data_IF_951904479942
#
_entry.id   IF_951904479942
#
_cell.length_a   1.000
_cell.length_b   1.000
_cell.length_c   1.000
_cell.angle_alpha   90.00
_cell.angle_beta   90.00
_cell.angle_gamma   90.00
#
_symmetry.space_group_name_H-M   'P 1'
#
loop_
_entity.id
_entity.type
_entity.pdbx_description
1 polymer ?
#
# COMPACT_ATOMS: atom_id res chain seq x y z
N UNK A 1 -2.55 79.77 5.40
CA UNK A 1 -1.48 79.78 4.53
C UNK A 1 -1.04 78.11 4.29
N UNK A 2 -0.74 77.69 2.34
CA UNK A 2 -0.38 76.49 1.98
C UNK A 2 1.19 76.79 2.47
N UNK A 3 1.81 76.28 3.27
CA UNK A 3 3.38 75.82 3.38
C UNK A 3 3.97 75.56 1.87
N UNK A 4 4.76 76.09 0.91
CA UNK A 4 4.99 75.79 0.03
C UNK A 4 6.25 74.73 0.71
N UNK A 5 6.25 73.64 0.42
CA UNK A 5 7.46 72.57 0.73
C UNK A 5 8.50 72.87 -0.64
N UNK A 6 10.01 72.59 -0.87
CA UNK A 6 10.49 72.92 -1.57
C UNK A 6 11.06 71.77 -2.11
N UNK A 7 11.43 70.82 -2.91
CA UNK A 7 11.96 69.70 -3.18
C UNK A 7 12.67 69.75 -4.34
N UNK A 8 14.23 69.55 -3.77
CA UNK A 8 15.37 69.50 -4.58
C UNK A 8 16.29 68.37 -5.18
N UNK A 9 15.46 67.80 -6.34
CA UNK A 9 15.85 66.81 -6.53
C UNK A 9 17.49 66.21 -6.89
N UNK A 10 17.82 67.37 -7.45
CA UNK A 10 19.74 67.33 -8.03
C UNK A 10 20.60 66.99 -7.00
N UNK A 11 19.71 66.73 -5.35
CA UNK A 11 20.72 66.90 -4.00
C UNK A 11 20.80 65.60 -4.07
N UNK A 12 19.52 64.60 -3.99
CA UNK A 12 19.54 63.49 -3.59
C UNK A 12 20.27 62.28 -4.85
N UNK A 13 21.37 61.77 -4.42
CA UNK A 13 21.96 60.92 -5.72
C UNK A 13 22.33 59.41 -4.86
N UNK A 14 21.25 59.34 -3.83
CA UNK A 14 21.29 57.63 -3.34
C UNK A 14 20.60 56.86 -4.08
N UNK A 15 19.91 57.35 -5.18
CA UNK A 15 18.69 56.79 -5.95
C UNK A 15 17.17 55.55 -4.96
N UNK A 16 17.01 55.76 -3.72
CA UNK A 16 16.47 55.50 -3.32
C UNK A 16 15.47 56.66 -2.67
N UNK A 17 15.84 57.91 -3.00
CA UNK A 17 15.11 59.34 -2.45
C UNK A 17 14.40 59.08 -1.02
N UNK A 18 14.85 58.32 -0.38
CA UNK A 18 13.73 58.26 0.99
C UNK A 18 13.55 59.84 1.73
N UNK A 19 14.34 60.63 1.84
CA UNK A 19 14.68 62.23 2.27
C UNK A 19 12.74 63.14 1.77
N UNK A 20 13.50 62.93 0.08
CA UNK A 20 12.23 63.27 -0.74
C UNK A 20 10.74 62.69 -0.16
N UNK A 21 10.70 61.24 -0.63
CA UNK A 21 9.77 60.58 0.13
C UNK A 21 9.08 61.04 1.35
N UNK A 22 9.55 60.83 2.46
CA UNK A 22 9.13 61.71 3.38
C UNK A 22 8.59 62.71 3.97
N UNK A 23 9.13 63.86 3.04
CA UNK A 23 8.59 65.44 2.45
C UNK A 23 7.46 65.40 2.34
N UNK A 24 7.05 64.39 0.98
CA UNK A 24 5.76 64.08 0.40
C UNK A 24 4.56 63.49 1.23
N UNK A 25 5.20 62.62 2.01
CA UNK A 25 4.44 62.08 3.17
C UNK A 25 3.63 62.81 4.28
N UNK A 26 4.21 63.94 4.51
CA UNK A 26 4.68 65.57 5.87
C UNK A 26 3.24 66.11 4.96
N UNK A 27 3.22 65.89 3.38
CA UNK A 27 2.77 67.40 3.11
C UNK A 27 1.13 66.88 2.71
N UNK A 28 1.12 65.37 2.01
CA UNK A 28 -0.05 65.27 1.08
C UNK A 28 -0.48 64.03 1.93
N UNK A 29 -0.32 63.67 2.92
CA UNK A 29 0.00 62.38 3.79
C UNK A 29 0.29 60.81 2.80
N UNK A 30 -0.01 59.75 3.93
CA UNK A 30 0.69 58.63 3.23
C UNK A 30 -0.36 57.83 1.99
N UNK A 31 0.85 57.43 1.29
CA UNK A 31 0.56 56.69 -0.37
C UNK A 31 -0.99 56.39 0.01
N UNK A 32 -1.94 57.25 -0.30
CA UNK A 32 -3.25 57.20 -0.79
C UNK A 32 -3.79 56.19 -1.59
N UNK A 33 -3.81 54.93 -1.89
CA UNK A 33 -3.78 53.83 -2.33
C UNK A 33 -5.15 53.76 -3.26
N UNK A 34 -5.32 54.75 -4.19
CA UNK A 34 -6.70 54.91 -4.79
C UNK A 34 -6.52 53.72 -6.39
N UNK A 35 -6.75 52.73 -5.75
CA UNK A 35 -7.33 51.92 -7.00
C UNK A 35 -6.64 50.45 -7.20
N UNK A 36 -7.34 49.17 -7.72
CA UNK A 36 -6.41 48.09 -8.54
C UNK A 36 -5.92 47.19 -7.27
N UNK A 37 -5.94 47.75 -5.85
CA UNK A 37 -5.71 46.72 -4.60
C UNK A 37 -6.41 45.76 -4.48
N UNK A 38 -7.78 45.59 -4.65
CA UNK A 38 -8.89 44.29 -4.31
C UNK A 38 -8.48 43.73 -5.58
N UNK A 39 -8.08 44.05 -6.76
CA UNK A 39 -8.05 43.27 -7.97
C UNK A 39 -6.25 42.46 -8.65
N UNK A 40 -5.37 43.39 -7.75
CA UNK A 40 -4.20 42.46 -7.68
C UNK A 40 -4.23 41.48 -6.29
N UNK A 41 -4.89 41.74 -5.34
CA UNK A 41 -5.71 40.48 -3.92
C UNK A 41 -5.87 39.33 -5.11
N UNK A 42 -6.89 39.77 -5.66
CA UNK A 42 -7.81 38.61 -6.39
C UNK A 42 -7.25 37.56 -7.32
N UNK A 43 -6.33 38.59 -8.14
CA UNK A 43 -5.53 37.88 -9.18
C UNK A 43 -4.48 37.00 -8.54
N UNK A 44 -3.72 37.56 -6.94
CA UNK A 44 -2.89 36.73 -5.99
C UNK A 44 -3.53 35.75 -5.20
N UNK A 45 -4.67 35.95 -4.95
CA UNK A 45 -5.84 34.57 -4.34
C UNK A 45 -5.75 33.46 -5.55
N UNK A 46 -6.09 34.37 -6.53
CA UNK A 46 -6.55 33.11 -7.87
C UNK A 46 -5.30 32.09 -8.61
N UNK A 47 -3.93 33.24 -8.37
CA UNK A 47 -2.77 31.97 -8.62
C UNK A 47 -2.34 31.12 -7.55
N UNK A 48 -2.64 31.48 -5.97
CA UNK A 48 -2.28 30.91 -4.98
C UNK A 48 -3.49 29.60 -5.15
N UNK A 49 -4.67 29.83 -5.55
CA UNK A 49 -5.12 28.54 -5.72
C UNK A 49 -5.00 27.58 -6.45
N UNK A 50 -4.84 28.00 -8.19
CA UNK A 50 -4.20 27.35 -9.12
C UNK A 50 -2.97 26.45 -8.10
N UNK A 51 -2.14 27.42 -7.80
CA UNK A 51 -1.03 26.93 -7.35
C UNK A 51 -0.83 25.51 -6.24
N UNK A 52 -1.79 25.94 -5.49
CA UNK A 52 -2.41 24.75 -4.57
C UNK A 52 -2.90 23.83 -4.88
N UNK A 53 -4.07 23.70 -5.59
CA UNK A 53 -4.42 22.45 -6.79
C UNK A 53 -3.30 21.75 -7.25
N UNK A 54 -2.27 22.60 -8.37
CA UNK A 54 -1.50 21.80 -8.78
C UNK A 54 -0.43 21.09 -7.75
N UNK A 55 0.15 21.32 -6.89
CA UNK A 55 0.77 21.08 -5.69
C UNK A 55 -0.50 19.57 -5.27
N UNK A 56 -1.41 19.47 -4.79
CA UNK A 56 -1.98 18.60 -4.14
C UNK A 56 -2.36 17.73 -5.58
N UNK A 57 -2.62 17.46 -6.66
CA UNK A 57 -2.61 16.86 -7.80
C UNK A 57 -1.26 15.97 -8.25
N UNK A 58 0.05 17.36 -7.82
CA UNK A 58 1.64 16.27 -8.39
C UNK A 58 1.61 15.65 -6.87
N UNK A 59 1.13 16.29 -5.48
CA UNK A 59 1.07 15.20 -4.33
C UNK A 59 0.43 13.44 -4.15
N UNK A 60 -0.94 14.13 -4.71
CA UNK A 60 -2.31 12.53 -5.05
C UNK A 60 -1.44 11.54 -6.67
N UNK A 61 -0.57 12.44 -7.42
CA UNK A 61 0.17 11.38 -8.70
C UNK A 61 0.76 10.87 -7.84
N UNK A 62 1.76 10.93 -7.11
CA UNK A 62 3.40 10.94 -6.66
C UNK A 62 2.59 9.65 -5.41
N UNK A 63 1.76 9.71 -4.89
CA UNK A 63 0.81 8.71 -3.53
C UNK A 63 0.27 7.41 -4.40
N UNK A 64 -0.12 7.81 -5.57
CA UNK A 64 -0.48 6.93 -6.38
C UNK A 64 0.03 5.56 -7.22
N UNK A 65 1.53 6.31 -7.47
CA UNK A 65 2.75 5.83 -8.57
C UNK A 65 3.39 5.19 -6.93
N UNK A 66 3.73 5.37 -6.01
CA UNK A 66 3.76 5.10 -4.82
C UNK A 66 3.37 3.66 -4.12
N UNK A 67 2.22 4.09 -4.26
CA UNK A 67 1.04 2.58 -4.15
C UNK A 67 1.00 1.86 -5.33
N UNK A 68 1.03 2.25 -6.75
CA UNK A 68 1.12 0.73 -7.68
C UNK A 68 2.34 0.40 -7.69
N UNK A 69 3.64 1.09 -7.06
CA UNK A 69 4.62 0.05 -6.66
C UNK A 69 4.52 -0.43 -5.98
N UNK A 70 4.36 0.00 -4.72
CA UNK A 70 4.44 -1.29 -3.79
C UNK A 70 3.31 -2.06 -3.75
N UNK A 71 1.97 -2.32 -4.61
CA UNK A 71 1.87 -3.46 -4.51
C UNK A 71 1.72 -4.59 -5.43
N UNK A 72 2.62 -3.73 -7.01
CA UNK A 72 3.23 -4.38 -7.67
C UNK A 72 4.27 -5.08 -7.32
N UNK A 73 5.05 -4.84 -5.93
CA UNK A 73 6.40 -6.18 -5.37
C UNK A 73 5.48 -6.40 -4.60
N UNK A 74 4.39 -6.18 -3.80
CA UNK A 74 3.30 -6.90 -3.08
C UNK A 74 3.08 -8.23 -3.86
N UNK A 75 3.13 -8.04 -5.24
CA UNK A 75 2.26 -8.91 -6.01
C UNK A 75 3.65 -10.06 -6.72
N UNK A 76 4.53 -9.59 -6.93
CA UNK A 76 5.91 -9.81 -7.36
C UNK A 76 5.94 -11.11 -6.44
N UNK A 77 6.15 -10.58 -4.50
CA UNK A 77 6.61 -11.14 -3.93
C UNK A 77 5.58 -12.30 -3.86
N UNK A 78 4.62 -12.04 -3.57
CA UNK A 78 3.20 -12.94 -3.31
C UNK A 78 3.19 -14.18 -4.62
N UNK A 79 3.25 -13.71 -5.59
CA UNK A 79 3.48 -14.63 -6.46
C UNK A 79 4.89 -15.75 -6.55
N UNK A 80 5.74 -15.10 -5.65
CA UNK A 80 7.01 -15.73 -6.01
C UNK A 80 6.93 -16.79 -4.31
N UNK A 81 5.78 -16.59 -3.32
CA UNK A 81 5.98 -17.19 -2.62
C UNK A 81 4.68 -18.36 -2.98
N UNK A 82 4.04 -17.81 -3.55
CA UNK A 82 2.89 -19.50 -4.36
C UNK A 82 4.00 -20.27 -4.76
N UNK A 83 4.78 -20.00 -5.76
CA UNK A 83 5.44 -21.24 -6.53
C UNK A 83 6.69 -21.75 -5.78
N UNK A 84 6.69 -21.41 -4.37
CA UNK A 84 7.93 -21.79 -3.59
C UNK A 84 7.04 -23.19 -2.79
N UNK A 85 6.09 -22.31 -2.02
CA UNK A 85 4.78 -23.44 -1.87
C UNK A 85 4.41 -24.15 -2.61
N UNK A 86 3.93 -24.27 -3.85
CA UNK A 86 3.64 -25.45 -4.44
C UNK A 86 4.81 -26.02 -4.91
N UNK A 87 5.93 -25.89 -5.05
CA UNK A 87 7.30 -27.02 -5.48
C UNK A 87 7.32 -27.37 -3.68
N UNK A 88 7.17 -26.57 -2.43
CA UNK A 88 7.82 -27.33 -1.18
C UNK A 88 6.44 -28.73 -0.84
N UNK A 89 5.35 -28.01 -1.58
CA UNK A 89 4.16 -29.51 -1.74
C UNK A 89 4.31 -30.80 -2.65
N UNK A 90 4.74 -29.99 -3.53
CA UNK A 90 5.05 -31.11 -4.63
C UNK A 90 6.07 -32.03 -4.16
N UNK A 91 7.30 -31.30 -3.52
CA UNK A 91 8.15 -32.28 -3.02
C UNK A 91 7.78 -33.07 -1.53
N UNK A 92 6.84 -32.50 -0.82
CA UNK A 92 6.38 -33.81 0.26
C UNK A 92 5.81 -34.87 -0.49
N UNK A 93 4.98 -34.59 -1.48
CA UNK A 93 3.94 -35.12 -1.76
C UNK A 93 4.81 -36.26 -2.52
N UNK A 94 5.95 -35.92 -3.47
CA UNK A 94 7.04 -37.21 -3.65
C UNK A 94 7.33 -37.87 -2.95
N UNK A 95 8.01 -37.26 -1.59
CA UNK A 95 8.92 -38.13 -0.40
C UNK A 95 8.06 -38.96 0.05
N UNK A 96 6.24 -38.63 -0.12
CA UNK A 96 5.44 -39.62 0.67
C UNK A 96 5.05 -40.63 -0.21
N UNK A 97 4.94 -40.17 -1.74
CA UNK A 97 4.82 -41.36 -2.89
C UNK A 97 5.03 -42.55 -2.10
N UNK A 98 6.17 -43.14 -2.47
CA UNK A 98 6.78 -44.42 -1.82
C UNK A 98 5.56 -45.10 -0.57
N UNK A 99 5.70 -44.31 0.62
CA UNK A 99 4.91 -45.05 1.47
C UNK A 99 3.07 -45.04 1.11
N UNK A 100 3.02 -43.67 0.36
CA UNK A 100 1.55 -44.01 -0.08
C UNK A 100 1.23 -45.25 -1.23
N UNK A 101 2.30 -45.49 -1.75
CA UNK A 101 2.08 -46.48 -2.89
C UNK A 101 2.09 -47.87 -2.26
N UNK A 102 2.63 -48.25 -1.00
CA UNK A 102 2.83 -49.33 0.09
C UNK A 102 1.84 -49.38 0.33
N UNK A 103 1.03 -48.59 1.09
CA UNK A 103 -0.29 -48.42 2.08
C UNK A 103 -0.89 -48.69 1.33
N UNK A 104 -1.03 -48.43 -0.15
CA UNK A 104 -2.21 -48.49 -1.04
C UNK A 104 -2.46 -50.07 -1.90
N UNK A 105 -0.96 -50.59 -1.56
CA UNK A 105 -0.75 -52.00 -2.39
C UNK A 105 -1.47 -53.07 -1.77
N UNK A 106 -0.37 -52.58 -0.32
CA UNK A 106 -0.75 -53.74 0.84
C UNK A 106 -1.33 -53.73 2.04
N UNK A 107 -1.30 -52.82 1.91
CA UNK A 107 -2.60 -52.81 3.83
C UNK A 107 -4.00 -51.90 3.39
N UNK A 108 -4.06 -51.19 2.64
CA UNK A 108 -5.09 -50.62 2.07
C UNK A 108 -6.16 -51.56 1.42
N UNK A 109 -6.09 -52.42 0.83
CA UNK A 109 -7.22 -53.19 -0.12
C UNK A 109 -7.58 -54.42 1.40
N UNK A 110 -6.90 -55.02 2.50
CA UNK A 110 -7.77 -55.56 3.86
C UNK A 110 -8.15 -54.79 5.04
N UNK A 111 -7.47 -53.57 4.94
CA UNK A 111 -7.69 -52.82 6.02
C UNK A 111 -9.60 -51.93 5.27
N UNK A 112 -9.47 -51.59 4.52
CA UNK A 112 -11.00 -51.64 3.57
C UNK A 112 -12.27 -52.22 3.54
N UNK A 113 -11.61 -53.65 3.43
CA UNK A 113 -12.42 -54.95 4.16
C UNK A 113 -12.95 -54.44 5.46
N UNK A 114 -11.91 -54.78 6.22
CA UNK A 114 -11.89 -55.21 7.82
C UNK A 114 -13.08 -54.20 8.19
N UNK A 115 -12.41 -52.95 7.71
CA UNK A 115 -13.83 -51.85 7.99
C UNK A 115 -15.47 -51.63 7.71
N UNK A 116 -15.38 -52.19 6.38
CA UNK A 116 -17.06 -52.77 5.71
C UNK A 116 -17.42 -53.56 6.98
N UNK A 117 -16.67 -54.60 7.11
CA UNK A 117 -17.03 -56.25 8.04
C UNK A 117 -17.42 -54.90 9.53
N UNK A 118 -16.54 -53.85 9.90
CA UNK A 118 -16.82 -53.32 11.10
C UNK A 118 -18.09 -52.60 10.92
N UNK A 119 -18.84 -52.27 9.84
CA UNK A 119 -19.35 -51.52 10.06
C UNK A 119 -20.71 -52.07 10.02
N UNK A 120 -20.74 -53.38 9.03
CA UNK A 120 -21.70 -54.31 9.33
C UNK A 120 -21.83 -55.17 10.35
N UNK A 121 -21.03 -55.53 11.09
CA UNK A 121 -20.81 -56.48 12.48
C UNK A 121 -21.38 -55.35 13.57
N UNK A 122 -21.09 -53.97 13.61
CA UNK A 122 -21.49 -53.39 14.70
C UNK A 122 -20.78 -54.14 15.92
N UNK A 123 -19.48 -54.62 16.11
CA UNK A 123 -18.85 -55.48 17.01
C UNK A 123 -19.15 -54.16 18.73
N UNK A 124 -19.02 -54.66 19.74
CA UNK A 124 -18.69 -53.88 20.93
C UNK A 124 -17.49 -52.72 20.91
N UNK A 125 -16.28 -53.57 20.72
CA UNK A 125 -15.04 -53.14 20.37
C UNK A 125 -14.50 -52.89 18.72
N UNK A 126 -14.58 -52.01 17.85
CA UNK A 126 -14.48 -52.13 16.64
C UNK A 126 -13.11 -52.43 16.75
N UNK A 127 -12.27 -51.32 17.20
CA UNK A 127 -10.76 -51.73 17.11
C UNK A 127 -9.68 -52.86 17.30
N UNK A 128 -10.52 -53.49 18.70
CA UNK A 128 -10.23 -54.95 18.82
C UNK A 128 -10.16 -56.22 17.40
N UNK A 129 -11.93 -55.95 17.17
CA UNK A 129 -12.74 -56.72 16.50
C UNK A 129 -11.65 -56.47 14.63
N UNK A 130 -11.27 -55.48 14.20
CA UNK A 130 -10.32 -54.74 13.31
C UNK A 130 -9.40 -55.16 13.43
N UNK A 131 -8.23 -55.17 14.67
CA UNK A 131 -7.06 -55.95 14.61
C UNK A 131 -7.50 -57.54 14.52
N UNK A 132 -7.74 -58.69 15.15
CA UNK A 132 -7.84 -59.13 15.12
C UNK A 132 -8.27 -59.89 13.67
N UNK A 133 -9.23 -59.09 12.71
CA UNK A 133 -9.69 -59.26 11.08
C UNK A 133 -8.34 -59.19 10.37
N UNK A 134 -7.73 -58.37 10.66
CA UNK A 134 -6.26 -57.84 10.00
C UNK A 134 -5.06 -59.00 10.22
N UNK A 135 -5.10 -59.59 11.82
CA UNK A 135 -3.90 -60.54 12.07
C UNK A 135 -4.89 -61.96 11.27
N UNK A 136 -5.82 -62.12 11.16
CA UNK A 136 -6.34 -63.44 10.01
C UNK A 136 -6.33 -63.49 8.69
N UNK A 137 -6.57 -61.70 8.24
CA UNK A 137 -6.41 -61.79 6.77
C UNK A 137 -5.16 -61.21 6.00
N UNK A 138 -3.91 -61.39 6.96
CA UNK A 138 -3.05 -60.79 6.51
C UNK A 138 -2.10 -61.81 5.34
N UNK A 139 -1.77 -60.97 3.99
CA UNK A 139 -1.55 -61.99 2.84
C UNK A 139 -0.03 -62.32 3.02
N UNK A 140 0.88 -61.99 4.19
CA UNK A 140 2.07 -62.16 4.56
C UNK A 140 2.24 -63.38 5.12
N UNK A 141 1.14 -63.99 5.48
CA UNK A 141 1.53 -65.43 6.60
C UNK A 141 1.61 -66.32 5.89
N UNK A 142 1.73 -66.46 4.57
CA UNK A 142 2.16 -67.99 4.02
C UNK A 142 3.73 -67.13 3.61
#
# INVERSE_FOLDING_TARGET
>A
GVSTLNFDIATDTSGEFDEIERKIELAIGPPRNYGSVSKKTKVKEELQLKAEEERRELEQSRAAEELSRRNWQKQEMSNLLEAIQAEEEEALQKASKPLREYLGKFVMPTLTKGVFECIWRQPEDPVDYLAEYLFRNNPQVD
#
